data_IF_074647897399
#
_entry.id   IF_074647897399
#
_cell.length_a   1.000
_cell.length_b   1.000
_cell.length_c   1.000
_cell.angle_alpha   90.00
_cell.angle_beta   90.00
_cell.angle_gamma   90.00
#
_symmetry.space_group_name_H-M   'P 1'
#
loop_
_entity.id
_entity.type
_entity.pdbx_description
1 polymer ?
#
# COMPACT_ATOMS: atom_id res chain seq x y z
N UNK A 1 23.16 3.26 -11.87
CA UNK A 1 22.18 4.20 -10.72
C UNK A 1 21.26 4.69 -11.86
N UNK A 2 19.76 4.86 -10.44
CA UNK A 2 18.80 5.27 -11.27
C UNK A 2 18.25 6.07 -10.19
N UNK A 3 17.28 7.11 -10.75
CA UNK A 3 16.30 7.88 -10.04
C UNK A 3 14.56 7.88 -10.86
N UNK A 4 14.00 7.93 -9.87
CA UNK A 4 12.38 8.04 -10.53
C UNK A 4 11.74 9.33 -10.12
N UNK A 5 11.14 9.57 -10.90
CA UNK A 5 10.41 11.62 -10.55
C UNK A 5 8.94 11.47 -11.40
N UNK A 6 8.01 12.25 -10.50
CA UNK A 6 7.09 12.25 -11.15
C UNK A 6 7.04 13.92 -12.08
N UNK A 7 6.63 14.27 -13.18
CA UNK A 7 6.90 15.21 -13.88
C UNK A 7 5.14 15.98 -13.71
N UNK A 8 5.01 17.01 -12.86
CA UNK A 8 3.72 17.43 -13.12
C UNK A 8 3.27 17.96 -14.27
N UNK A 9 3.64 18.67 -15.46
CA UNK A 9 3.21 19.86 -16.19
C UNK A 9 2.26 18.19 -17.37
N UNK A 10 3.30 17.38 -17.65
CA UNK A 10 2.89 16.22 -18.66
C UNK A 10 2.44 15.17 -17.45
N UNK A 11 2.04 14.81 -16.25
CA UNK A 11 1.61 14.06 -15.37
C UNK A 11 2.02 12.50 -15.74
N UNK A 12 3.02 12.65 -15.77
CA UNK A 12 4.09 11.11 -16.14
C UNK A 12 5.17 10.73 -15.08
N UNK A 13 5.12 9.84 -15.05
CA UNK A 13 6.79 9.41 -14.46
C UNK A 13 7.87 9.06 -15.30
N UNK A 14 9.07 9.28 -14.64
CA UNK A 14 10.08 9.49 -15.52
C UNK A 14 11.38 9.03 -14.91
N UNK A 15 11.92 7.86 -15.15
CA UNK A 15 13.16 7.41 -14.68
C UNK A 15 14.55 7.98 -15.22
N UNK A 16 15.29 8.13 -14.81
CA UNK A 16 16.83 9.23 -15.06
C UNK A 16 17.62 8.05 -14.97
N UNK A 17 18.39 7.94 -15.93
CA UNK A 17 19.74 7.26 -15.84
C UNK A 17 21.45 8.01 -15.64
N UNK A 18 21.35 7.91 -14.03
CA UNK A 18 22.58 9.06 -13.57
C UNK A 18 23.79 8.79 -14.36
N UNK A 19 23.84 7.24 -14.32
CA UNK A 19 25.29 7.35 -15.80
C UNK A 19 25.42 7.92 -16.98
N UNK A 20 24.20 7.90 -17.44
CA UNK A 20 23.95 8.46 -19.24
C UNK A 20 23.63 9.82 -18.94
N UNK A 21 22.67 10.37 -18.21
CA UNK A 21 22.13 11.69 -18.03
C UNK A 21 20.57 11.43 -18.82
N UNK A 22 20.21 10.09 -19.19
CA UNK A 22 18.94 9.73 -20.27
C UNK A 22 18.01 10.20 -19.01
N UNK A 23 16.70 10.31 -19.74
CA UNK A 23 15.42 10.16 -18.98
C UNK A 23 14.73 9.19 -20.41
N UNK A 24 13.71 8.74 -19.31
CA UNK A 24 13.07 7.60 -19.72
C UNK A 24 11.64 7.66 -19.52
N UNK A 25 10.69 8.18 -20.02
CA UNK A 25 9.31 7.83 -19.62
C UNK A 25 8.57 6.57 -19.26
N UNK A 26 8.07 7.12 -18.54
CA UNK A 26 7.27 5.05 -17.65
C UNK A 26 6.00 4.98 -18.15
N UNK A 27 5.15 5.95 -17.81
CA UNK A 27 3.66 5.70 -17.56
C UNK A 27 2.84 6.45 -18.58
N UNK A 28 2.99 6.83 -19.92
CA UNK A 28 2.15 7.74 -20.99
C UNK A 28 1.87 6.41 -21.57
N UNK A 29 2.16 5.05 -21.39
CA UNK A 29 1.74 4.18 -22.58
C UNK A 29 0.57 2.80 -22.17
N UNK A 30 0.31 2.81 -20.08
CA UNK A 30 0.10 2.01 -19.50
C UNK A 30 -1.62 2.03 -19.39
N UNK A 31 -2.76 2.84 -20.19
CA UNK A 31 -3.44 3.28 -19.92
C UNK A 31 -4.20 3.56 -18.97
N UNK A 32 -3.49 4.24 -18.20
CA UNK A 32 -4.06 4.49 -16.87
C UNK A 32 -3.17 5.77 -16.22
N UNK A 33 -3.59 6.35 -15.55
CA UNK A 33 -3.64 7.82 -14.98
C UNK A 33 -3.19 7.43 -13.68
N UNK A 34 -0.87 7.75 -13.53
CA UNK A 34 -0.92 8.18 -12.21
C UNK A 34 -0.22 8.80 -11.02
N UNK A 35 -1.57 10.07 -11.52
CA UNK A 35 -2.03 11.27 -10.75
C UNK A 35 -3.09 11.40 -9.97
N UNK A 36 -3.75 12.27 -9.08
CA UNK A 36 -5.00 11.95 -7.74
C UNK A 36 -6.09 12.26 -9.08
N UNK A 37 -6.59 11.28 -9.45
CA UNK A 37 -7.87 11.45 -10.37
C UNK A 37 -9.21 12.06 -9.35
N UNK A 38 -9.39 12.39 -8.48
CA UNK A 38 -9.97 12.89 -7.62
C UNK A 38 -9.92 14.63 -7.36
N UNK A 39 -8.50 15.06 -7.70
CA UNK A 39 -7.91 16.55 -7.42
C UNK A 39 -8.89 17.56 -7.78
N UNK A 40 -9.66 18.08 -7.60
CA UNK A 40 -10.36 19.30 -7.77
C UNK A 40 -9.81 21.10 -7.31
N UNK A 41 -8.38 21.17 -6.94
CA UNK A 41 -7.63 21.82 -6.84
C UNK A 41 -7.70 22.91 -8.31
N UNK A 42 -7.59 24.16 -8.70
CA UNK A 42 -6.99 24.59 -9.85
C UNK A 42 -5.94 24.47 -10.40
N UNK A 43 -4.83 23.69 -10.48
CA UNK A 43 -3.41 23.34 -10.68
C UNK A 43 -3.15 21.69 -11.28
N UNK A 44 -2.22 21.62 -11.66
CA UNK A 44 -2.00 20.49 -12.19
C UNK A 44 -1.82 19.19 -11.01
N UNK A 45 -2.83 18.14 -11.18
CA UNK A 45 -2.50 17.56 -10.55
C UNK A 45 -1.10 16.43 -9.89
N UNK A 46 -0.91 16.14 -8.86
CA UNK A 46 0.24 15.58 -7.99
C UNK A 46 0.06 13.97 -8.38
N UNK A 47 1.17 13.48 -8.61
CA UNK A 47 1.35 12.14 -8.38
C UNK A 47 0.47 11.76 -7.07
N UNK A 48 -0.29 10.61 -7.65
CA UNK A 48 -1.35 9.74 -6.59
C UNK A 48 -0.43 9.47 -5.31
N UNK A 49 1.21 8.83 -5.44
CA UNK A 49 1.86 8.52 -4.42
C UNK A 49 3.31 8.40 -4.72
N UNK A 50 4.01 7.55 -4.23
CA UNK A 50 5.70 7.97 -4.26
C UNK A 50 6.02 6.44 -4.85
N UNK A 51 7.24 6.50 -5.63
CA UNK A 51 7.52 5.38 -6.37
C UNK A 51 8.33 4.88 -4.89
N UNK A 52 8.56 3.40 -5.13
CA UNK A 52 9.35 2.94 -4.00
C UNK A 52 9.93 1.71 -4.51
N UNK A 53 11.45 1.59 -3.70
CA UNK A 53 12.41 0.50 -4.86
C UNK A 53 12.32 -0.66 -3.64
N UNK A 54 12.26 -1.95 -4.55
CA UNK A 54 12.91 -3.09 -3.84
C UNK A 54 14.90 -2.67 -3.07
N UNK A 55 14.33 -3.67 -1.91
CA UNK A 55 15.56 -3.65 -1.13
C UNK A 55 16.93 -3.82 -1.77
N UNK A 56 16.83 -4.81 -3.01
CA UNK A 56 18.05 -4.92 -3.72
C UNK A 56 18.41 -4.29 -5.31
N UNK A 57 17.27 -2.93 -5.23
CA UNK A 57 17.32 -2.23 -6.47
C UNK A 57 16.84 -2.87 -7.79
N UNK A 58 16.45 -4.22 -8.03
CA UNK A 58 15.95 -4.68 -8.96
C UNK A 58 14.96 -3.96 -9.45
N UNK A 59 13.95 -3.35 -8.85
CA UNK A 59 12.78 -3.33 -9.13
C UNK A 59 12.11 -2.58 -8.85
N UNK A 60 10.76 -1.43 -8.89
CA UNK A 60 10.61 -0.15 -7.99
C UNK A 60 9.20 -0.55 -8.44
N UNK A 61 8.23 0.18 -7.40
CA UNK A 61 6.73 0.12 -7.38
C UNK A 61 5.97 1.69 -7.54
N UNK A 62 5.13 1.97 -8.25
CA UNK A 62 4.77 3.08 -8.52
C UNK A 62 3.20 3.00 -8.66
N UNK A 63 2.65 3.74 -7.36
CA UNK A 63 0.92 3.34 -7.47
C UNK A 63 0.82 4.05 -8.17
N UNK A 64 -0.71 3.90 -9.08
CA UNK A 64 -1.59 4.67 -9.28
C UNK A 64 -3.19 4.65 -8.15
N UNK A 65 -4.10 5.01 -8.53
CA UNK A 65 -5.25 5.79 -7.58
C UNK A 65 -5.59 4.09 -7.26
N UNK A 66 -5.85 3.15 -7.48
CA UNK A 66 -6.01 1.80 -7.10
C UNK A 66 -5.11 0.50 -7.12
N UNK A 67 -4.08 0.70 -8.11
CA UNK A 67 -3.78 -0.41 -8.16
C UNK A 67 -1.79 -0.44 -7.96
N UNK A 68 -1.26 -1.14 -7.99
CA UNK A 68 0.39 -0.59 -7.43
C UNK A 68 0.84 -1.51 -8.76
N UNK A 69 2.20 -0.56 -9.70
CA UNK A 69 2.44 -1.48 -10.47
C UNK A 69 4.34 -1.39 -10.24
N UNK A 70 4.70 -2.59 -11.33
CA UNK A 70 6.29 -2.48 -10.84
C UNK A 70 6.79 -2.50 -12.13
N UNK A 71 7.74 -1.90 -12.10
CA UNK A 71 8.88 -1.61 -13.04
C UNK A 71 9.87 -1.88 -12.99
N UNK A 72 10.95 -2.26 -14.09
CA UNK A 72 12.13 -3.03 -14.24
C UNK A 72 13.01 -1.51 -14.36
N UNK A 73 13.51 -1.13 -13.69
CA UNK A 73 14.87 0.12 -14.09
C UNK A 73 15.29 -0.22 -15.23
N UNK A 74 16.27 -1.25 -15.65
CA UNK A 74 17.05 -1.81 -16.97
C UNK A 74 15.85 -1.86 -18.12
N UNK A 75 14.55 -1.69 -18.48
CA UNK A 75 13.57 -2.21 -18.72
C UNK A 75 13.88 -3.21 -19.78
N UNK A 76 14.75 -4.36 -19.08
CA UNK A 76 14.24 -6.05 -19.94
C UNK A 76 12.95 -6.41 -19.44
N UNK A 77 11.77 -6.07 -18.36
CA UNK A 77 10.32 -6.70 -18.32
C UNK A 77 9.71 -5.32 -18.59
N UNK A 78 8.57 -6.02 -18.76
CA UNK A 78 7.57 -4.69 -19.34
C UNK A 78 6.78 -4.71 -18.22
N UNK A 79 6.61 -3.47 -17.84
CA UNK A 79 5.75 -2.83 -16.23
C UNK A 79 4.46 -3.93 -16.37
N UNK A 80 4.26 -4.14 -14.93
CA UNK A 80 3.02 -4.98 -14.80
C UNK A 80 2.06 -4.96 -13.22
N UNK A 81 0.80 -4.82 -13.53
CA UNK A 81 0.40 -4.68 -12.04
C UNK A 81 0.53 -5.56 -10.82
N UNK A 82 1.29 -5.10 -9.62
CA UNK A 82 1.15 -6.15 -8.46
C UNK A 82 -0.15 -6.60 -7.99
N UNK A 83 -0.96 -5.89 -7.84
CA UNK A 83 -2.32 -5.93 -7.45
C UNK A 83 -3.82 -6.69 -8.19
N UNK A 84 -2.88 -7.08 -9.73
CA UNK A 84 -3.48 -7.25 -10.69
C UNK A 84 -4.54 -6.95 -11.54
N UNK A 85 -4.91 -5.51 -11.40
CA UNK A 85 -6.10 -4.60 -11.64
C UNK A 85 -7.34 -4.93 -10.90
N UNK A 86 -7.01 -5.68 -9.56
CA UNK A 86 -8.15 -5.78 -8.95
C UNK A 86 -8.72 -3.98 -8.02
N UNK A 87 -7.63 -3.48 -8.31
CA UNK A 87 -7.98 -1.85 -7.60
C UNK A 87 -9.06 -1.53 -8.21
N UNK A 88 -8.74 -1.54 -9.32
CA UNK A 88 -9.67 -0.08 -9.82
C UNK A 88 -10.48 -0.83 -10.74
N UNK A 89 -10.87 -2.72 -10.82
CA UNK A 89 -11.67 -2.96 -11.28
C UNK A 89 -13.22 -2.81 -9.96
N UNK A 90 -12.48 -3.06 -8.78
CA UNK A 90 -13.36 -2.80 -8.07
C UNK A 90 -13.83 -1.56 -6.80
N UNK A 91 -12.42 -0.40 -7.92
CA UNK A 91 -12.64 1.08 -7.09
C UNK A 91 -12.20 0.94 -5.59
N UNK A 92 -10.94 0.23 -5.68
CA UNK A 92 -10.73 -0.14 -3.97
C UNK A 92 -8.85 0.22 -4.26
N UNK A 93 -8.29 1.04 -3.34
CA UNK A 93 -6.90 2.04 -3.12
C UNK A 93 -6.62 0.58 -2.85
N UNK A 94 -5.10 0.33 -3.11
CA UNK A 94 -4.53 -0.44 -2.59
C UNK A 94 -2.72 0.01 -2.16
N UNK A 95 -2.72 -0.15 -1.27
CA UNK A 95 -1.29 0.94 -0.58
C UNK A 95 -0.56 -0.39 0.30
N UNK A 96 0.93 0.09 -0.39
CA UNK A 96 1.90 -0.99 0.17
C UNK A 96 1.72 -0.65 1.95
N UNK A 97 2.05 -1.86 2.41
CA UNK A 97 2.52 -1.20 4.12
C UNK A 97 3.14 -2.54 4.38
N UNK A 98 4.35 -2.16 5.07
CA UNK A 98 5.26 -3.20 5.74
C UNK A 98 4.68 -3.77 7.28
N UNK A 99 4.21 -4.55 7.56
CA UNK A 99 3.93 -4.93 9.18
C UNK A 99 5.48 -5.45 9.68
N UNK A 100 6.66 -5.45 8.96
CA UNK A 100 7.68 -5.55 9.43
C UNK A 100 8.74 -5.03 10.01
N UNK A 101 9.03 -4.95 11.13
CA UNK A 101 10.05 -4.04 11.92
C UNK A 101 10.98 -3.32 10.43
N UNK A 102 11.08 -2.21 10.57
CA UNK A 102 12.76 -1.72 9.74
C UNK A 102 12.97 -0.40 10.71
N UNK A 103 14.20 -0.65 11.43
CA UNK A 103 14.92 0.57 12.28
C UNK A 103 15.66 1.68 10.84
N UNK A 104 15.53 1.17 9.98
CA UNK A 104 16.36 2.03 8.78
C UNK A 104 15.17 2.37 8.28
N UNK A 105 14.07 2.45 7.76
CA UNK A 105 12.85 2.96 7.28
C UNK A 105 12.65 4.40 8.17
N UNK A 106 13.38 5.07 8.95
CA UNK A 106 13.03 6.25 9.71
C UNK A 106 13.68 7.33 9.29
N UNK A 107 14.50 6.60 8.21
CA UNK A 107 14.97 8.41 6.95
C UNK A 107 13.89 9.71 7.03
N UNK A 108 14.41 11.12 7.20
CA UNK A 108 13.90 11.78 7.25
C UNK A 108 12.80 12.05 5.99
N UNK A 109 13.06 11.19 4.97
CA UNK A 109 12.14 10.49 4.19
C UNK A 109 10.90 10.15 3.63
N UNK A 110 10.56 9.09 4.79
CA UNK A 110 9.78 8.44 4.69
C UNK A 110 9.49 6.93 4.30
N UNK A 111 10.70 6.55 3.61
CA UNK A 111 10.32 5.66 2.77
C UNK A 111 11.11 4.34 2.99
N UNK A 112 10.46 3.32 3.72
CA UNK A 112 10.92 1.89 3.53
C UNK A 112 11.15 1.23 1.87
N UNK A 113 12.07 0.44 2.09
CA UNK A 113 12.10 -0.63 0.79
C UNK A 113 11.20 -1.45 0.77
N UNK A 114 10.62 -2.15 -0.36
CA UNK A 114 9.80 -3.39 -0.46
C UNK A 114 10.40 -4.37 -0.55
N UNK A 115 10.78 -5.08 0.90
CA UNK A 115 11.06 -6.06 1.24
C UNK A 115 10.25 -7.33 0.64
N UNK A 116 10.80 -8.26 -0.29
CA UNK A 116 10.23 -9.02 -0.74
C UNK A 116 10.25 -10.57 -0.97
N UNK A 117 11.69 -10.62 0.30
CA UNK A 117 11.78 -12.20 0.83
C UNK A 117 10.65 -12.84 1.87
N UNK A 118 9.56 -11.73 2.08
CA UNK A 118 8.95 -11.77 2.91
C UNK A 118 6.85 -12.04 1.89
N UNK A 119 6.15 -12.53 2.13
CA UNK A 119 4.60 -12.11 2.26
C UNK A 119 4.63 -10.05 1.93
N UNK A 120 4.19 -9.55 1.20
CA UNK A 120 4.02 -8.28 0.75
C UNK A 120 2.19 -7.96 1.47
N UNK A 121 2.22 -7.13 2.32
CA UNK A 121 0.83 -6.69 2.77
C UNK A 121 0.07 -5.37 2.24
N UNK A 122 -0.60 -5.10 1.85
CA UNK A 122 -1.68 -3.68 1.83
C UNK A 122 -2.50 -3.45 3.06
N UNK A 123 -2.23 -1.86 2.67
CA UNK A 123 -4.16 -1.54 3.55
C UNK A 123 -5.23 -1.23 1.97
N UNK A 124 -6.07 -1.79 2.14
CA UNK A 124 -7.10 -1.02 1.19
C UNK A 124 -8.38 -0.28 1.73
N UNK A 125 -8.29 0.26 0.69
CA UNK A 125 -9.53 1.65 1.04
C UNK A 125 -11.07 1.15 0.03
N UNK A 126 -11.89 0.95 0.02
CA UNK A 126 -12.90 1.24 -1.14
C UNK A 126 -13.52 1.97 -0.82
N UNK A 127 -13.78 2.74 -2.41
CA UNK A 127 -14.20 4.53 -2.71
C UNK A 127 -15.78 3.69 -2.87
N UNK A 128 -16.41 2.60 -2.89
CA UNK A 128 -17.48 2.76 -2.98
C UNK A 128 -18.67 2.53 -1.45
N UNK A 129 -18.06 1.35 -1.34
CA UNK A 129 -18.44 1.04 0.66
C UNK A 129 -17.86 1.92 1.43
N UNK A 130 -16.74 2.79 1.10
CA UNK A 130 -15.93 3.39 2.51
C UNK A 130 -15.59 2.39 3.44
N UNK A 131 -15.47 1.33 3.06
CA UNK A 131 -14.93 0.32 4.08
C UNK A 131 -13.15 -0.05 3.78
N UNK A 132 -12.27 -0.12 4.57
CA UNK A 132 -10.88 -0.53 4.76
C UNK A 132 -10.74 -1.67 5.11
N UNK A 133 -9.44 -2.45 5.28
CA UNK A 133 -9.01 -3.39 5.25
C UNK A 133 -7.77 -3.64 4.61
N UNK A 134 -7.48 -5.24 4.84
CA UNK A 134 -5.98 -5.96 4.15
C UNK A 134 -5.93 -6.48 3.60
N UNK A 135 -4.91 -6.52 2.65
CA UNK A 135 -4.65 -7.40 1.56
C UNK A 135 -3.11 -8.09 1.67
N UNK A 136 -2.99 -9.22 1.03
CA UNK A 136 -1.59 -9.88 1.15
C UNK A 136 -1.24 -10.43 -0.14
N UNK A 137 0.13 -10.66 -0.54
CA UNK A 137 0.82 -11.50 -1.74
C UNK A 137 1.91 -12.12 -1.41
N UNK A 138 2.09 -13.32 -1.92
CA UNK A 138 3.68 -14.01 -1.77
C UNK A 138 4.09 -13.59 -3.09
N UNK A 139 5.11 -12.63 -3.29
CA UNK A 139 5.62 -12.22 -4.45
C UNK A 139 6.71 -13.38 -5.05
N UNK A 140 7.47 -14.59 -3.87
CA UNK A 140 8.37 -15.46 -4.29
C UNK A 140 7.43 -16.34 -5.14
N UNK A 141 6.03 -16.59 -5.19
CA UNK A 141 5.16 -18.02 -5.34
C UNK A 141 5.10 -16.90 -7.10
N UNK A 142 5.50 -17.14 -7.80
CA UNK A 142 5.34 -16.98 -9.43
C UNK A 142 3.77 -16.99 -9.57
N UNK A 143 2.78 -17.68 -9.39
CA UNK A 143 1.40 -17.51 -9.10
C UNK A 143 0.56 -17.14 -8.32
N UNK A 144 1.09 -16.57 -7.16
CA UNK A 144 0.29 -15.94 -6.01
C UNK A 144 -0.63 -14.78 -6.83
N UNK A 145 -1.62 -15.31 -6.07
CA UNK A 145 -2.60 -13.88 -6.32
C UNK A 145 -2.86 -13.18 -5.46
N UNK A 146 -3.06 -12.02 -5.44
CA UNK A 146 -3.62 -11.00 -4.20
C UNK A 146 -4.65 -11.32 -3.47
N UNK A 147 -4.20 -11.86 -2.07
CA UNK A 147 -5.50 -12.33 -1.24
C UNK A 147 -6.22 -11.43 -0.42
N UNK A 148 -7.70 -11.05 -0.96
CA UNK A 148 -8.14 -9.99 0.22
C UNK A 148 -7.97 -10.65 1.91
N UNK A 149 -7.36 -10.33 3.07
CA UNK A 149 -7.47 -10.76 3.99
C UNK A 149 -8.86 -10.47 4.94
N UNK A 150 -8.99 -8.95 4.67
CA UNK A 150 -10.27 -8.77 5.35
C UNK A 150 -10.58 -7.28 4.37
N UNK A 151 -12.24 -7.04 5.07
CA UNK A 151 -12.64 -5.21 4.79
C UNK A 151 -13.86 -5.28 5.41
N UNK A 152 -13.96 -4.39 6.33
CA UNK A 152 -14.92 -4.12 7.39
C UNK A 152 -15.35 -2.45 6.93
N UNK A 153 -16.59 -2.06 7.94
CA UNK A 153 -17.20 -0.10 8.36
C UNK A 153 -15.76 -0.16 9.69
N UNK A 154 -14.94 -0.21 9.63
CA UNK A 154 -13.35 0.39 10.62
C UNK A 154 -12.58 1.34 9.93
N UNK A 155 -12.01 2.15 10.79
CA UNK A 155 -10.82 2.56 10.38
C UNK A 155 -9.46 1.38 11.07
N UNK A 156 -8.34 1.38 9.88
CA UNK A 156 -7.37 0.47 10.67
C UNK A 156 -6.39 1.05 10.15
N UNK A 157 -5.50 0.74 11.10
CA UNK A 157 -3.85 0.83 10.77
C UNK A 157 -2.99 0.54 11.53
N UNK A 158 -1.32 0.77 11.33
CA UNK A 158 -0.62 0.11 12.09
C UNK A 158 -0.18 -1.25 12.61
N UNK A 159 -0.29 -1.90 10.93
CA UNK A 159 -0.38 -3.34 10.90
C UNK A 159 1.17 -3.72 11.31
N UNK A 160 1.70 -4.77 12.17
CA UNK A 160 2.64 -5.60 12.56
C UNK A 160 2.61 -6.82 12.64
N UNK A 161 3.40 -6.97 12.72
CA UNK A 161 3.77 -8.87 12.45
C UNK A 161 5.05 -9.36 13.76
N UNK A 162 4.00 -10.08 14.48
CA UNK A 162 5.03 -10.64 15.50
C UNK A 162 5.45 -12.41 15.15
N UNK A 163 6.56 -12.39 15.16
CA UNK A 163 7.26 -13.70 14.69
C UNK A 163 7.26 -14.72 16.06
N UNK A 164 6.32 -15.81 16.34
CA UNK A 164 6.16 -16.35 17.40
C UNK A 164 6.67 -17.80 16.67
N UNK A 165 7.33 -19.01 17.55
CA UNK A 165 7.60 -20.08 17.28
C UNK A 165 6.10 -21.19 16.53
N UNK A 166 5.56 -20.67 16.78
CA UNK A 166 4.46 -21.32 16.59
C UNK A 166 3.56 -20.56 15.20
N UNK A 167 3.99 -19.65 14.44
CA UNK A 167 3.62 -19.04 13.06
C UNK A 167 3.25 -17.57 13.92
N UNK A 168 2.58 -16.43 12.77
CA UNK A 168 2.96 -15.28 12.71
C UNK A 168 1.37 -14.58 12.87
N UNK A 169 1.77 -13.61 14.11
CA UNK A 169 0.57 -12.95 14.55
C UNK A 169 0.52 -11.78 14.21
N UNK A 170 -0.66 -10.92 13.48
CA UNK A 170 -1.09 -9.88 13.14
C UNK A 170 -1.63 -8.65 14.14
N UNK A 171 -0.67 -8.29 14.49
CA UNK A 171 -1.37 -7.02 15.26
C UNK A 171 -1.64 -5.28 14.90
N UNK A 172 -2.94 -4.98 14.68
CA UNK A 172 -3.23 -4.05 13.84
C UNK A 172 -4.03 -3.13 15.06
N UNK A 173 -4.60 -1.81 14.45
CA UNK A 173 -5.33 -0.83 15.08
C UNK A 173 -6.56 -0.62 14.64
N UNK A 174 -7.66 -0.69 14.95
CA UNK A 174 -9.19 -0.76 14.49
C UNK A 174 -9.99 -0.11 15.13
N UNK A 175 -10.85 0.40 15.24
CA UNK A 175 -11.82 1.72 15.14
C UNK A 175 -12.92 2.09 14.74
N UNK A 176 -13.74 2.75 15.30
CA UNK A 176 -14.79 4.12 14.14
C UNK A 176 -15.41 4.92 15.39
N UNK A 177 -16.63 5.57 14.97
CA UNK A 177 -17.09 6.44 16.20
C UNK A 177 -17.53 5.90 16.94
N UNK A 178 -18.09 4.79 17.21
CA UNK A 178 -18.47 4.31 18.43
C UNK A 178 -17.41 3.65 19.50
N UNK A 179 -16.17 2.88 18.78
CA UNK A 179 -15.40 2.25 19.40
C UNK A 179 -14.14 2.76 19.27
N UNK A 180 -12.92 3.07 20.63
CA UNK A 180 -11.67 4.02 20.01
C UNK A 180 -10.62 3.14 18.77
N UNK A 181 -9.65 3.64 18.55
CA UNK A 181 -8.33 2.74 17.90
C UNK A 181 -8.14 1.58 18.68
N UNK A 182 -8.42 0.68 19.13
CA UNK A 182 -8.48 -0.39 19.84
C UNK A 182 -7.14 -1.18 19.10
N UNK A 183 -5.94 -1.69 20.02
CA UNK A 183 -5.19 -2.91 19.19
C UNK A 183 -5.82 -4.03 19.10
N UNK A 184 -5.93 -4.57 18.07
CA UNK A 184 -6.41 -6.25 17.94
C UNK A 184 -5.20 -6.96 17.32
N UNK A 185 -5.76 -8.49 17.35
CA UNK A 185 -4.49 -9.46 16.76
C UNK A 185 -5.43 -10.43 16.46
N UNK A 186 -5.05 -11.04 15.36
CA UNK A 186 -5.27 -12.23 15.03
C UNK A 186 -4.02 -13.16 14.37
N UNK A 187 -4.22 -14.35 14.47
CA UNK A 187 -3.01 -15.80 14.04
C UNK A 187 -3.74 -15.93 12.84
N UNK A 188 -4.85 -16.21 11.97
CA UNK A 188 -5.47 -17.10 11.01
C UNK A 188 -5.73 -16.08 10.09
N UNK A 189 -5.14 -15.41 9.69
CA UNK A 189 -5.50 -14.64 8.54
C UNK A 189 -6.95 -13.84 8.54
N UNK A 190 -7.47 -13.34 10.03
CA UNK A 190 -8.52 -12.24 9.89
C UNK A 190 -9.52 -13.26 10.07
N UNK A 191 -9.69 -14.39 10.18
CA UNK A 191 -10.82 -15.18 10.29
C UNK A 191 -10.87 -15.31 11.66
N UNK A 192 -10.55 -15.24 12.95
CA UNK A 192 -10.94 -14.44 14.23
C UNK A 192 -10.15 -13.47 14.72
N UNK A 193 -10.53 -12.82 15.56
CA UNK A 193 -9.91 -11.39 15.76
C UNK A 193 -10.24 -10.89 17.30
N UNK A 194 -9.45 -11.27 17.67
CA UNK A 194 -9.29 -10.75 19.22
C UNK A 194 -8.63 -9.44 19.88
N UNK A 195 -9.39 -8.25 20.35
CA UNK A 195 -9.31 -6.97 21.05
C UNK A 195 -8.46 -7.31 22.30
N UNK A 196 -7.28 -6.55 22.17
CA UNK A 196 -6.40 -6.54 23.17
C UNK A 196 -6.05 -5.68 23.94
N UNK A 197 -6.77 -4.15 23.29
CA UNK A 197 -7.22 -2.65 24.52
C UNK A 197 -7.86 -2.47 24.24
N UNK A 198 -8.82 -1.54 25.37
CA UNK A 198 -10.19 -0.96 25.43
C UNK A 198 -9.68 0.66 25.65
N UNK A 199 -9.70 1.46 24.63
CA UNK A 199 -9.31 2.72 24.62
C UNK A 199 -10.82 3.40 25.02
N UNK A 200 -10.59 4.55 25.96
CA UNK A 200 -11.79 5.44 26.20
C UNK A 200 -12.97 4.68 26.23
N UNK A 201 -13.27 3.55 26.98
CA UNK A 201 -14.28 2.69 27.42
C UNK A 201 -15.60 3.59 27.81
N UNK A 202 -15.55 5.17 28.62
CA UNK A 202 -16.31 5.81 28.16
C UNK A 202 -17.06 6.21 27.46
N UNK A 203 -16.54 6.08 26.25
CA UNK A 203 -16.94 6.71 24.94
C UNK A 203 -18.58 5.92 24.44
N UNK A 204 -18.70 4.58 25.17
CA UNK A 204 -20.01 3.86 25.19
C UNK A 204 -21.25 4.92 26.08
N UNK A 205 -20.89 5.36 26.71
CA UNK A 205 -21.93 6.29 27.57
C UNK A 205 -22.53 7.21 26.49
N UNK A 206 -21.91 7.49 25.58
CA UNK A 206 -22.32 8.47 24.46
C UNK A 206 -23.11 8.35 23.33
N UNK A 207 -24.27 8.67 22.91
CA UNK A 207 -24.80 8.55 21.48
C UNK A 207 -24.00 8.97 20.29
N UNK A 208 -23.44 8.34 20.07
CA UNK A 208 -22.40 8.82 18.45
C UNK A 208 -22.98 8.97 17.32
N UNK A 209 -22.84 9.74 16.05
CA UNK A 209 -23.50 9.43 14.72
C UNK A 209 -22.46 8.18 14.69
N UNK A 210 -23.68 7.88 13.51
CA UNK A 210 -23.08 6.51 12.25
C UNK A 210 -22.69 6.98 11.07
#
# INVERSE_FOLDING_TARGET
AYAVAFHAKENNWYLYTLATGEFKELTSQLGVTFWNEEDDHPADPGAWGRAMWSEDSKFFWIPDQYDLWQFDPTGAAAPFRVTEGVGRATKTTYNYTSPYYDPEARGPFGGGTIKYDKPVYFTLFNHVTKEHGYAVKDLKKKKAKLQKLYEGPYSFGNLAVSAGKKGSTLLYTRGNFEDGNNVWKTADNFKTQQQMSDINPQQRDYNWGT
#
